data_IF_635250130153
#
_entry.id   IF_635250130153
#
_cell.length_a   1.000
_cell.length_b   1.000
_cell.length_c   1.000
_cell.angle_alpha   90.00
_cell.angle_beta   90.00
_cell.angle_gamma   90.00
#
_symmetry.space_group_name_H-M   'P 1'
#
loop_
_entity.id
_entity.type
_entity.pdbx_description
1 polymer ?
#
# COMPACT_ATOMS: atom_id res chain seq x y z
N UNK A 1 -7.67 16.12 -8.92
CA UNK A 1 -7.44 14.17 -8.66
C UNK A 1 -8.31 14.15 -7.68
N UNK A 2 -9.34 14.04 -7.17
CA UNK A 2 -9.72 13.87 -6.17
C UNK A 2 -10.62 12.48 -7.04
N UNK A 3 -11.18 12.63 -7.96
CA UNK A 3 -11.78 11.60 -8.56
C UNK A 3 -11.30 10.28 -9.15
N UNK A 4 -10.07 10.24 -9.01
CA UNK A 4 -9.70 9.16 -9.55
C UNK A 4 -8.92 7.87 -8.66
N UNK A 5 -8.78 8.09 -7.47
CA UNK A 5 -8.04 7.78 -6.20
C UNK A 5 -8.89 7.44 -5.19
N UNK A 6 -8.91 6.27 -4.62
CA UNK A 6 -9.02 5.73 -2.96
C UNK A 6 -8.23 6.17 -2.09
N UNK A 7 -8.49 6.65 -0.87
CA UNK A 7 -7.67 6.56 0.14
C UNK A 7 -7.59 5.60 1.77
N UNK A 8 -7.03 4.78 1.65
CA UNK A 8 -7.38 4.01 2.91
C UNK A 8 -6.77 3.28 4.12
N UNK A 9 -7.11 2.85 5.05
CA UNK A 9 -5.62 3.00 6.00
C UNK A 9 -5.07 1.90 6.25
N UNK A 10 -3.58 1.70 6.53
CA UNK A 10 -3.66 -0.19 6.57
C UNK A 10 -3.47 -0.30 8.27
N UNK A 11 -4.67 -0.74 8.57
CA UNK A 11 -5.26 -0.98 10.07
C UNK A 11 -6.03 -2.14 10.49
N UNK A 12 -6.41 -2.84 9.01
CA UNK A 12 -7.28 -3.87 9.03
C UNK A 12 -6.31 -5.52 9.35
N UNK A 13 -6.27 -6.45 9.22
CA UNK A 13 -6.14 -8.02 9.39
C UNK A 13 -5.65 -8.01 7.94
N UNK A 14 -6.92 -7.91 7.40
CA UNK A 14 -6.91 -8.06 5.73
C UNK A 14 -5.76 -7.46 5.07
N UNK A 15 -4.78 -6.26 6.13
CA UNK A 15 -3.98 -5.25 5.65
C UNK A 15 -2.41 -5.58 5.52
N UNK A 16 -2.37 -7.13 6.10
CA UNK A 16 -1.13 -7.09 6.39
C UNK A 16 -0.14 -7.46 5.37
N UNK A 17 -0.83 -7.88 4.39
CA UNK A 17 0.05 -7.64 3.27
C UNK A 17 0.51 -6.32 2.39
N UNK A 18 0.05 -5.40 2.53
CA UNK A 18 0.46 -4.17 2.40
C UNK A 18 1.10 -3.74 3.51
N UNK A 19 0.59 -4.05 4.96
CA UNK A 19 1.81 -3.48 5.68
C UNK A 19 3.34 -4.25 5.74
N UNK A 20 3.20 -5.56 5.41
CA UNK A 20 4.49 -5.76 4.96
C UNK A 20 5.43 -5.71 3.89
N UNK A 21 4.43 -5.20 2.87
CA UNK A 21 5.37 -4.52 1.70
C UNK A 21 5.67 -3.33 2.00
N UNK A 22 4.97 -2.48 2.53
CA UNK A 22 5.59 -1.09 3.12
C UNK A 22 6.89 -0.86 3.41
N UNK A 23 7.07 -1.61 5.09
CA UNK A 23 7.62 -2.07 5.34
C UNK A 23 8.99 -2.50 4.24
N UNK A 24 8.98 -3.27 4.02
CA UNK A 24 9.85 -3.82 3.04
C UNK A 24 10.45 -2.91 1.59
N UNK A 25 9.49 -1.86 1.47
CA UNK A 25 10.22 -0.95 1.22
C UNK A 25 10.82 0.07 1.12
N UNK A 26 10.65 0.77 2.26
CA UNK A 26 11.33 1.36 3.30
C UNK A 26 12.55 0.98 3.59
N UNK A 27 12.36 -0.46 4.48
CA UNK A 27 14.05 -1.41 4.95
C UNK A 27 14.81 -1.18 3.61
N UNK A 28 14.56 -1.21 2.18
CA UNK A 28 15.33 -1.28 0.82
C UNK A 28 15.55 0.02 0.74
N UNK A 29 14.95 0.91 0.72
CA UNK A 29 15.31 2.75 1.26
C UNK A 29 16.24 2.95 1.72
N UNK A 30 16.53 2.31 3.11
CA UNK A 30 16.97 2.38 3.98
C UNK A 30 18.77 2.13 3.52
N UNK A 31 18.63 0.80 3.30
CA UNK A 31 19.81 -0.17 2.42
C UNK A 31 20.08 0.60 1.22
N UNK A 32 19.90 0.98 0.24
CA UNK A 32 20.51 1.82 -0.78
C UNK A 32 20.30 3.31 -0.63
N UNK A 33 20.05 3.76 0.58
CA UNK A 33 20.47 5.35 0.90
C UNK A 33 21.14 6.08 1.83
N UNK A 34 21.28 4.93 3.04
CA UNK A 34 21.59 4.95 4.36
C UNK A 34 20.55 6.31 5.00
N UNK A 35 19.59 6.62 4.36
CA UNK A 35 18.10 7.44 5.32
C UNK A 35 18.10 6.90 6.71
N UNK A 36 18.75 8.42 7.67
CA UNK A 36 18.10 7.98 8.37
C UNK A 36 17.07 8.07 8.94
N UNK A 37 16.27 8.46 8.20
CA UNK A 37 14.63 8.93 8.14
C UNK A 37 13.83 7.57 8.25
N UNK A 38 14.77 6.86 6.83
CA UNK A 38 14.15 5.47 6.78
C UNK A 38 14.31 4.39 7.86
N UNK A 39 15.69 4.47 8.40
CA UNK A 39 15.79 4.10 9.49
C UNK A 39 14.82 4.10 10.80
N UNK A 40 14.81 5.53 11.26
CA UNK A 40 13.86 5.34 12.24
C UNK A 40 12.52 5.03 11.72
N UNK A 41 12.12 4.95 10.18
CA UNK A 41 10.55 4.60 10.07
C UNK A 41 10.59 2.71 10.46
N UNK A 42 11.50 2.14 10.15
CA UNK A 42 11.41 0.57 10.00
C UNK A 42 11.62 0.36 11.75
N UNK A 43 13.15 0.89 12.39
CA UNK A 43 12.80 0.49 13.84
C UNK A 43 11.60 0.51 14.84
N UNK A 44 10.66 1.96 14.45
CA UNK A 44 9.72 1.66 15.44
C UNK A 44 8.27 1.90 14.16
N UNK A 45 8.34 0.84 13.37
CA UNK A 45 7.17 1.06 12.58
C UNK A 45 5.53 1.05 12.46
N UNK A 46 5.58 0.41 14.00
CA UNK A 46 3.67 0.32 14.57
C UNK A 46 3.99 1.98 14.71
N UNK A 47 4.34 2.77 15.40
CA UNK A 47 4.28 4.01 15.91
C UNK A 47 3.81 5.08 14.65
N UNK A 48 4.77 4.61 13.88
CA UNK A 48 4.72 5.59 12.26
C UNK A 48 3.43 4.87 11.25
N UNK A 49 3.14 3.76 11.35
CA UNK A 49 2.18 2.53 10.52
C UNK A 49 0.95 3.83 10.55
N UNK A 50 0.08 3.97 11.35
CA UNK A 50 -1.15 4.77 11.19
C UNK A 50 -1.15 6.34 10.45
N UNK A 51 -0.08 6.86 9.85
CA UNK A 51 0.51 8.33 9.00
C UNK A 51 0.52 7.93 7.92
N UNK A 52 0.73 6.14 7.50
CA UNK A 52 0.81 6.39 5.71
C UNK A 52 -0.94 6.05 5.49
N UNK A 53 -0.75 6.31 4.01
CA UNK A 53 -2.34 6.05 3.50
C UNK A 53 -1.95 5.33 2.27
N UNK A 54 -2.76 4.58 2.08
CA UNK A 54 -2.92 3.48 1.15
C UNK A 54 -3.32 4.28 -0.06
N UNK A 55 -3.13 4.37 -1.57
CA UNK A 55 -3.66 5.20 -2.55
C UNK A 55 -3.87 4.14 -3.41
N UNK A 56 -5.12 3.11 -4.20
CA UNK A 56 -5.60 2.88 -4.90
C UNK A 56 -6.20 3.23 -5.69
N UNK A 57 -6.32 3.29 -7.29
CA UNK A 57 -6.92 3.46 -8.51
C UNK A 57 -8.03 3.37 -8.36
N UNK A 58 -9.25 4.07 -8.05
CA UNK A 58 -10.92 4.29 -7.84
C UNK A 58 -11.42 3.07 -9.25
N UNK A 59 -10.51 2.94 -9.94
CA UNK A 59 -11.30 2.08 -11.10
C UNK A 59 -10.37 0.36 -10.84
N UNK A 60 -9.63 0.25 -10.10
CA UNK A 60 -8.82 -0.65 -9.77
C UNK A 60 -9.86 -1.65 -8.36
N UNK A 61 -11.10 -1.46 -8.53
CA UNK A 61 -11.85 -2.71 -7.91
C UNK A 61 -11.40 -3.93 -8.47
N UNK A 62 -10.55 -4.71 -7.90
CA UNK A 62 -10.76 -6.44 -8.75
C UNK A 62 -11.65 -7.09 -9.34
N UNK A 63 -13.03 -6.48 -8.78
CA UNK A 63 -14.56 -6.82 -9.60
C UNK A 63 -14.56 -6.57 -10.74
N UNK A 64 -13.91 -5.59 -11.55
CA UNK A 64 -14.01 -4.95 -12.21
C UNK A 64 -12.77 -5.87 -13.63
N UNK A 65 -12.16 -5.82 -13.11
CA UNK A 65 -11.00 -6.68 -13.54
C UNK A 65 -11.50 -8.24 -13.99
N UNK A 66 -12.08 -8.37 -13.22
CA UNK A 66 -12.86 -9.89 -13.44
C UNK A 66 -13.96 -10.06 -13.73
N UNK A 67 -14.86 -8.72 -14.00
CA UNK A 67 -15.75 -8.91 -14.60
C UNK A 67 -15.54 -8.87 -16.45
N UNK A 68 -14.17 -7.63 -16.64
CA UNK A 68 -13.48 -7.51 -17.97
C UNK A 68 -13.28 -9.03 -18.59
N UNK A 69 -12.54 -10.20 -17.56
CA UNK A 69 -12.11 -11.37 -18.06
C UNK A 69 -13.37 -12.17 -18.38
N UNK A 70 -14.43 -12.04 -17.85
CA UNK A 70 -15.57 -13.00 -17.97
C UNK A 70 -16.88 -12.97 -18.74
N UNK A 71 -16.82 -11.01 -18.87
CA UNK A 71 -17.21 -10.47 -20.13
C UNK A 71 -17.10 -10.85 -21.64
N UNK A 72 -15.56 -11.16 -21.71
CA UNK A 72 -14.84 -11.75 -23.01
C UNK A 72 -15.25 -13.32 -23.68
N UNK A 73 -15.93 -14.29 -22.64
CA UNK A 73 -16.38 -15.46 -22.83
C UNK A 73 -17.57 -15.61 -23.00
N UNK A 74 -18.42 -14.82 -23.45
CA UNK A 74 -20.13 -14.69 -24.60
C UNK A 74 -20.12 -14.99 -25.62
#
# INVERSE_FOLDING_TARGET
NRGLVNLERITTEDMQSHRKHLKEIISRHYKYTNSQKAKELVDDFDRFEPYFWLVLPAASNIHDLLKATTANAA
#
